data_IF_491468960970
#
_entry.id   IF_491468960970
#
_cell.length_a   1.000
_cell.length_b   1.000
_cell.length_c   1.000
_cell.angle_alpha   90.00
_cell.angle_beta   90.00
_cell.angle_gamma   90.00
#
_symmetry.space_group_name_H-M   'P 1'
#
loop_
_entity.id
_entity.type
_entity.pdbx_description
1 polymer ?
#
# COMPACT_ATOMS: atom_id res chain seq x y z
N UNK A 1 -29.71 -90.17 10.41
CA UNK A 1 -30.38 -89.52 10.70
C UNK A 1 -29.55 -88.07 10.00
N UNK A 2 -30.28 -87.44 8.94
CA UNK A 2 -31.02 -86.43 8.83
C UNK A 2 -30.29 -85.22 9.51
N UNK A 3 -30.35 -83.77 8.83
CA UNK A 3 -30.53 -83.05 7.63
C UNK A 3 -29.33 -81.63 7.92
N UNK A 4 -29.28 -81.58 6.93
CA UNK A 4 -28.77 -79.87 6.53
C UNK A 4 -28.59 -79.71 4.78
N UNK A 5 -29.32 -78.84 4.06
CA UNK A 5 -29.05 -78.55 2.78
C UNK A 5 -28.35 -77.38 2.37
N UNK A 6 -27.38 -77.75 1.05
CA UNK A 6 -27.40 -76.81 0.51
C UNK A 6 -28.28 -75.43 0.52
N UNK A 7 -28.29 -74.67 0.50
CA UNK A 7 -29.01 -73.08 0.35
C UNK A 7 -27.81 -72.04 -0.16
N UNK A 8 -27.43 -72.12 -1.55
CA UNK A 8 -26.87 -71.25 -2.57
C UNK A 8 -28.40 -70.07 -2.99
N UNK A 9 -28.10 -69.11 -1.72
CA UNK A 9 -29.44 -68.21 -1.67
C UNK A 9 -28.43 -66.95 -3.03
N UNK A 10 -28.73 -66.82 -3.88
CA UNK A 10 -29.11 -66.08 -5.65
C UNK A 10 -29.07 -64.83 -5.25
N UNK A 11 -30.43 -64.49 -4.06
CA UNK A 11 -31.10 -63.22 -3.59
C UNK A 11 -30.11 -62.21 -3.03
N UNK A 12 -28.86 -62.76 -2.06
CA UNK A 12 -28.07 -61.89 -1.60
C UNK A 12 -27.07 -60.97 -2.20
N UNK A 13 -26.53 -61.65 -3.60
CA UNK A 13 -25.74 -60.50 -4.14
C UNK A 13 -26.30 -59.45 -4.28
N UNK A 14 -27.65 -59.37 -4.82
CA UNK A 14 -28.13 -58.12 -6.06
C UNK A 14 -28.08 -56.98 -4.84
N UNK A 15 -28.68 -57.33 -3.65
CA UNK A 15 -29.04 -56.51 -2.59
C UNK A 15 -27.67 -56.03 -1.79
N UNK A 16 -26.49 -56.75 -1.77
CA UNK A 16 -25.14 -56.30 -1.60
C UNK A 16 -24.72 -55.24 -2.29
N UNK A 17 -24.86 -55.46 -4.06
CA UNK A 17 -24.46 -54.78 -4.37
C UNK A 17 -25.23 -53.39 -4.79
N UNK A 18 -26.21 -53.46 -4.61
CA UNK A 18 -27.44 -52.43 -4.72
C UNK A 18 -27.19 -51.01 -3.40
N UNK A 19 -26.42 -52.00 -2.38
CA UNK A 19 -26.48 -51.84 -1.31
C UNK A 19 -24.64 -50.55 -1.13
N UNK A 20 -24.18 -51.50 -1.68
CA UNK A 20 -22.49 -50.76 -2.30
C UNK A 20 -22.67 -49.97 -2.97
N UNK A 21 -23.35 -50.04 -4.41
CA UNK A 21 -23.65 -48.93 -4.96
C UNK A 21 -24.40 -47.35 -4.50
N UNK A 22 -25.34 -47.66 -3.45
CA UNK A 22 -25.85 -46.82 -2.99
C UNK A 22 -24.46 -46.14 -2.19
N UNK A 23 -23.86 -46.46 -1.23
CA UNK A 23 -22.78 -45.67 -0.64
C UNK A 23 -21.57 -45.11 -1.96
N UNK A 24 -21.36 -45.69 -2.52
CA UNK A 24 -20.52 -45.41 -3.84
C UNK A 24 -20.75 -44.05 -4.45
N UNK A 25 -22.76 -44.03 -4.35
CA UNK A 25 -23.24 -43.03 -5.02
C UNK A 25 -23.25 -41.77 -3.76
N UNK A 26 -23.46 -42.02 -2.70
CA UNK A 26 -23.24 -41.14 -1.78
C UNK A 26 -21.94 -40.63 -1.81
N UNK A 27 -21.00 -41.44 -1.49
CA UNK A 27 -19.85 -40.83 -1.45
C UNK A 27 -18.83 -39.91 -2.85
N UNK A 28 -19.82 -40.20 -3.77
CA UNK A 28 -19.34 -39.68 -5.02
C UNK A 28 -20.24 -38.37 -5.31
N UNK A 29 -21.34 -38.23 -4.23
CA UNK A 29 -22.68 -36.91 -4.51
C UNK A 29 -21.82 -35.91 -2.99
N UNK A 30 -21.51 -36.79 -2.36
CA UNK A 30 -20.51 -36.07 -0.83
C UNK A 30 -19.44 -35.12 -0.98
N UNK A 31 -18.88 -35.70 -2.41
CA UNK A 31 -17.31 -35.01 -3.00
C UNK A 31 -17.72 -33.25 -3.87
N UNK A 32 -18.75 -33.50 -4.46
CA UNK A 32 -19.67 -31.90 -4.99
C UNK A 32 -18.90 -31.03 -4.41
N UNK A 33 -17.32 -30.44 -4.33
CA UNK A 33 -16.95 -28.97 -3.62
C UNK A 33 -18.04 -28.20 -4.30
N UNK A 34 -18.26 -27.77 -3.44
CA UNK A 34 -18.89 -26.39 -3.49
C UNK A 34 -17.76 -25.19 -3.44
N UNK A 35 -18.21 -24.86 -5.23
CA UNK A 35 -17.32 -23.94 -5.57
C UNK A 35 -16.81 -22.84 -4.65
N UNK A 36 -15.69 -23.02 -4.19
CA UNK A 36 -15.40 -21.88 -2.94
C UNK A 36 -15.38 -20.64 -3.19
N UNK A 37 -16.02 -19.94 -3.42
CA UNK A 37 -16.52 -18.51 -3.98
C UNK A 37 -14.91 -17.43 -4.04
N UNK A 38 -14.62 -17.55 -4.87
CA UNK A 38 -13.24 -16.73 -4.97
C UNK A 38 -13.48 -15.15 -3.86
N UNK A 39 -12.53 -14.97 -2.98
CA UNK A 39 -12.78 -14.26 -2.42
C UNK A 39 -12.73 -12.80 -2.97
N UNK A 40 -13.40 -11.85 -2.97
CA UNK A 40 -13.50 -10.80 -3.31
C UNK A 40 -12.89 -9.21 -2.70
N UNK A 41 -12.34 -8.55 -3.01
CA UNK A 41 -11.81 -7.49 -2.62
C UNK A 41 -12.67 -5.92 -2.93
N UNK A 42 -12.63 -5.06 -2.23
CA UNK A 42 -12.76 -3.68 -2.26
C UNK A 42 -12.06 -3.01 -2.84
N UNK A 43 -12.12 -2.28 -4.38
CA UNK A 43 -11.31 -1.49 -4.94
C UNK A 43 -11.17 -0.50 -4.21
N UNK A 44 -11.13 0.25 -3.57
CA UNK A 44 -11.47 1.77 -2.57
C UNK A 44 -10.09 1.17 -1.43
N UNK A 45 -10.57 0.32 -0.82
CA UNK A 45 -9.72 -0.28 0.60
C UNK A 45 -8.33 -1.40 0.43
N UNK A 46 -8.73 -2.23 -1.17
CA UNK A 46 -7.53 -2.43 -1.45
C UNK A 46 -7.42 -2.16 -3.37
N UNK A 47 -6.96 -1.00 -3.34
CA UNK A 47 -7.03 -0.21 -5.15
C UNK A 47 -5.74 -1.18 -6.31
N UNK A 48 -6.61 -0.97 -7.46
CA UNK A 48 -5.80 -1.78 -8.67
C UNK A 48 -5.72 -3.08 -8.80
N UNK A 49 -5.22 -3.69 -10.21
CA UNK A 49 -4.80 -4.14 -10.56
C UNK A 49 -4.24 -6.08 -9.83
N UNK A 50 -4.58 -7.16 -9.48
CA UNK A 50 -3.54 -7.59 -8.77
C UNK A 50 -2.28 -8.10 -9.01
N UNK A 51 -2.27 -7.43 -10.28
CA UNK A 51 -0.52 -7.42 -10.89
C UNK A 51 -0.05 -5.97 -10.83
N UNK A 52 -0.28 -4.93 -10.02
CA UNK A 52 -0.06 -3.97 -9.63
C UNK A 52 1.16 -4.10 -9.33
N UNK A 53 2.27 -2.86 -8.76
CA UNK A 53 3.31 -2.85 -8.23
C UNK A 53 2.97 -2.91 -6.73
N UNK A 54 1.62 -2.44 -6.45
CA UNK A 54 1.15 -2.54 -4.78
C UNK A 54 0.91 -3.17 -4.42
N UNK A 55 0.41 -4.56 -5.35
CA UNK A 55 -0.55 -5.95 -4.72
C UNK A 55 0.32 -6.93 -5.55
N UNK A 56 1.58 -6.88 -5.98
CA UNK A 56 2.37 -7.96 -6.37
C UNK A 56 3.18 -8.47 -5.08
N UNK A 57 3.39 -9.91 -4.86
CA UNK A 57 4.12 -10.07 -3.33
C UNK A 57 5.82 -10.26 -4.16
N UNK A 58 6.65 -10.37 -3.34
CA UNK A 58 8.13 -10.23 -3.60
C UNK A 58 8.30 -12.16 -4.77
N UNK A 59 8.83 -12.16 -5.42
CA UNK A 59 8.97 -12.91 -6.02
C UNK A 59 10.12 -13.89 -5.74
N UNK A 60 10.27 -15.56 -5.86
CA UNK A 60 11.76 -16.39 -5.41
C UNK A 60 12.87 -15.76 -6.34
N UNK A 61 13.06 -15.07 -7.12
CA UNK A 61 14.01 -14.70 -7.85
C UNK A 61 14.69 -13.25 -7.63
N UNK A 62 14.01 -12.88 -6.62
CA UNK A 62 14.21 -11.54 -6.09
C UNK A 62 15.95 -11.08 -5.87
N UNK A 63 16.46 -10.82 -5.94
CA UNK A 63 17.85 -10.09 -6.33
C UNK A 63 18.05 -8.82 -4.97
N UNK A 64 18.72 -9.26 -3.79
CA UNK A 64 18.79 -8.40 -2.89
C UNK A 64 19.88 -7.41 -2.57
N UNK A 65 19.94 -6.63 -2.67
CA UNK A 65 21.46 -5.37 -2.48
C UNK A 65 21.32 -4.97 -0.86
N UNK A 66 21.87 -5.21 -0.03
CA UNK A 66 21.56 -3.98 0.62
C UNK A 66 21.46 -2.86 0.99
N UNK A 67 20.66 -2.00 1.61
CA UNK A 67 20.25 -0.76 1.35
C UNK A 67 20.97 -0.22 2.66
N UNK A 68 21.73 -0.87 3.53
CA UNK A 68 21.92 0.13 4.14
C UNK A 68 21.71 1.05 5.37
N UNK A 69 20.26 1.19 5.63
CA UNK A 69 19.38 2.20 6.23
C UNK A 69 19.87 2.02 7.72
N UNK A 70 19.97 3.34 8.63
CA UNK A 70 20.56 2.84 9.92
C UNK A 70 19.49 3.34 10.28
N UNK A 71 19.63 2.89 11.92
CA UNK A 71 18.51 3.91 12.92
C UNK A 71 18.40 5.21 12.84
N UNK A 72 16.90 5.79 12.22
CA UNK A 72 16.58 7.18 12.65
C UNK A 72 16.58 7.58 13.86
N UNK A 73 16.61 9.24 13.93
CA UNK A 73 15.70 9.72 15.58
C UNK A 73 14.49 9.77 15.65
N UNK A 74 13.53 9.87 14.46
CA UNK A 74 12.36 10.08 13.98
C UNK A 74 11.96 8.57 13.38
N UNK A 75 11.10 7.71 13.94
CA UNK A 75 9.36 7.04 13.75
C UNK A 75 8.50 7.86 12.93
N UNK A 76 7.82 7.85 12.08
CA UNK A 76 6.80 8.93 11.42
C UNK A 76 6.17 8.39 10.72
N UNK A 77 4.92 9.06 10.44
CA UNK A 77 3.69 8.23 9.20
C UNK A 77 3.73 10.03 8.32
N UNK A 78 3.52 9.19 7.50
CA UNK A 78 3.04 10.35 6.12
C UNK A 78 1.78 10.09 6.21
N UNK A 79 0.81 11.35 6.27
CA UNK A 79 -0.45 11.10 6.15
C UNK A 79 -1.32 11.43 4.80
N UNK A 80 -2.52 10.29 4.74
CA UNK A 80 -2.79 10.86 3.77
C UNK A 80 -4.53 10.92 3.16
N UNK A 81 -5.16 11.14 2.48
CA UNK A 81 -6.12 11.52 2.32
C UNK A 81 -7.23 10.64 1.26
N UNK A 82 -7.88 10.13 1.76
CA UNK A 82 -8.30 9.12 0.87
C UNK A 82 -10.31 9.45 0.91
N UNK A 83 -11.12 9.83 -0.22
CA UNK A 83 -12.55 10.03 -0.31
C UNK A 83 -12.87 9.83 -1.44
N UNK A 84 -14.45 8.82 -0.74
CA UNK A 84 -14.99 8.45 -2.26
C UNK A 84 -16.16 9.12 -2.13
N UNK A 85 -16.25 10.19 -3.53
CA UNK A 85 -17.03 11.19 -3.89
C UNK A 85 -18.41 10.42 -4.23
N UNK A 86 -19.67 11.26 -3.88
CA UNK A 86 -21.16 10.63 -3.48
C UNK A 86 -21.33 11.71 -4.53
N UNK A 87 -22.30 11.83 -5.77
CA UNK A 87 -23.33 11.94 -6.54
C UNK A 87 -24.34 13.15 -5.73
N UNK A 88 -24.24 13.95 -6.26
CA UNK A 88 -24.92 15.30 -5.70
C UNK A 88 -24.14 16.46 -4.45
N UNK A 89 -23.19 15.52 -4.04
CA UNK A 89 -22.86 16.72 -3.17
C UNK A 89 -22.15 17.75 -3.90
N UNK A 90 -22.15 19.42 -3.51
CA UNK A 90 -21.34 20.70 -4.19
C UNK A 90 -20.11 20.32 -5.05
N UNK A 91 -19.98 20.80 -6.25
CA UNK A 91 -18.86 20.73 -6.98
C UNK A 91 -17.93 21.58 -6.63
N UNK A 92 -17.20 21.19 -6.34
CA UNK A 92 -16.09 22.34 -5.79
C UNK A 92 -15.16 22.67 -6.60
N UNK A 93 -14.34 23.81 -7.07
CA UNK A 93 -13.26 23.41 -8.07
C UNK A 93 -11.70 23.49 -7.25
N UNK A 94 -11.32 23.11 -8.19
CA UNK A 94 -9.46 22.29 -8.09
C UNK A 94 -8.67 23.75 -8.03
N UNK A 95 -7.67 23.94 -6.84
CA UNK A 95 -7.09 25.21 -7.05
C UNK A 95 -5.61 24.85 -6.82
N UNK A 96 -4.74 25.63 -7.68
CA UNK A 96 -3.00 25.16 -7.36
C UNK A 96 -2.71 25.95 -5.63
N UNK A 97 -2.30 25.15 -4.80
CA UNK A 97 -2.02 25.55 -3.85
C UNK A 97 -1.30 26.80 -3.67
N UNK A 98 -1.33 28.27 -2.89
CA UNK A 98 -0.11 29.01 -3.03
C UNK A 98 0.72 29.19 -2.79
N UNK A 99 1.20 27.74 -1.87
CA UNK A 99 2.69 27.73 -1.16
C UNK A 99 2.50 25.86 -1.14
N UNK A 100 3.79 25.33 -0.87
CA UNK A 100 4.05 23.98 -0.67
C UNK A 100 3.80 23.77 1.02
N UNK A 101 3.97 24.77 1.76
CA UNK A 101 4.36 25.27 3.29
C UNK A 101 3.03 25.92 3.74
N UNK A 102 2.44 26.36 4.73
CA UNK A 102 1.41 27.40 4.87
C UNK A 102 1.43 28.63 4.13
N UNK A 103 -0.08 28.61 3.47
CA UNK A 103 -0.61 29.44 3.07
C UNK A 103 -1.29 28.54 1.57
N UNK A 104 -1.09 27.42 1.58
CA UNK A 104 -2.01 26.30 0.59
C UNK A 104 -2.78 26.94 0.29
N UNK A 105 -4.04 27.68 1.05
CA UNK A 105 -5.35 28.02 0.74
C UNK A 105 -5.40 29.42 -0.04
N UNK A 106 -4.45 30.15 -0.37
CA UNK A 106 -4.29 31.22 -0.95
C UNK A 106 -4.09 31.08 -2.47
N UNK A 107 -3.78 30.14 -2.90
CA UNK A 107 -3.75 29.78 -4.52
C UNK A 107 -5.00 30.55 -5.18
N UNK A 108 -4.66 30.80 -6.46
CA UNK A 108 -6.35 31.72 -7.31
C UNK A 108 -5.88 30.63 -8.62
N UNK A 109 -5.12 29.82 -8.70
CA UNK A 109 -4.76 29.12 -10.19
C UNK A 109 -5.38 27.86 -10.50
N UNK A 110 -7.04 28.09 -11.28
CA UNK A 110 -7.40 26.77 -11.23
C UNK A 110 -6.70 25.42 -12.25
N UNK A 111 -7.11 24.27 -11.28
CA UNK A 111 -6.52 23.10 -11.91
C UNK A 111 -6.77 22.66 -13.14
N UNK A 112 -8.29 23.04 -13.64
CA UNK A 112 -9.25 23.05 -14.84
C UNK A 112 -9.79 21.91 -14.36
N UNK A 113 -10.24 21.52 -13.39
CA UNK A 113 -11.44 20.26 -12.68
C UNK A 113 -12.27 20.66 -11.76
N UNK A 114 -13.07 20.46 -11.37
CA UNK A 114 -14.46 20.38 -9.95
C UNK A 114 -14.67 18.63 -9.41
N UNK A 115 -14.27 18.72 -8.23
CA UNK A 115 -14.47 17.70 -7.11
C UNK A 115 -15.91 17.79 -6.71
N UNK A 116 -16.93 16.30 -6.35
CA UNK A 116 -18.33 16.75 -5.66
C UNK A 116 -17.82 16.28 -4.53
N UNK A 117 -18.02 17.47 -3.66
CA UNK A 117 -16.63 17.42 -2.00
C UNK A 117 -18.16 18.14 -0.94
N UNK A 118 -18.16 17.22 -0.14
CA UNK A 118 -18.92 17.78 0.98
C UNK A 118 -18.80 19.41 1.43
N UNK A 119 -19.67 19.93 2.15
CA UNK A 119 -19.14 21.27 2.60
C UNK A 119 -18.54 21.56 3.58
N UNK A 120 -18.61 20.57 4.41
CA UNK A 120 -17.93 20.00 5.64
C UNK A 120 -16.71 19.59 5.61
N UNK A 121 -16.30 18.85 4.35
CA UNK A 121 -14.74 18.63 4.46
C UNK A 121 -13.90 19.56 4.63
N UNK A 122 -12.59 19.70 5.87
CA UNK A 122 -12.12 20.48 5.87
C UNK A 122 -10.68 19.77 6.24
N UNK A 123 -9.97 20.73 5.24
CA UNK A 123 -8.36 19.58 5.27
C UNK A 123 -7.67 20.72 6.13
N UNK A 124 -6.85 21.01 7.16
CA UNK A 124 -6.11 22.34 7.41
C UNK A 124 -4.75 22.93 6.42
N UNK A 125 -4.79 24.03 6.57
CA UNK A 125 -3.37 24.73 6.10
C UNK A 125 -2.04 23.92 6.78
N UNK A 126 -1.04 23.88 5.75
CA UNK A 126 0.00 23.78 6.77
C UNK A 126 0.45 25.08 7.44
N UNK A 127 0.92 24.45 8.69
CA UNK A 127 1.51 25.78 9.69
C UNK A 127 2.69 25.97 9.91
N UNK A 128 3.46 27.25 10.23
CA UNK A 128 4.68 27.66 10.47
C UNK A 128 4.90 27.40 12.23
N UNK A 129 4.34 27.45 12.79
CA UNK A 129 3.88 27.63 14.20
C UNK A 129 2.83 26.80 14.46
N UNK A 130 2.96 25.72 15.18
CA UNK A 130 3.84 25.23 15.36
C UNK A 130 4.11 24.28 13.65
N UNK A 131 5.30 23.89 13.30
CA UNK A 131 5.54 23.53 12.20
C UNK A 131 5.15 22.37 11.82
N UNK A 132 4.04 22.21 10.73
CA UNK A 132 3.60 21.42 9.67
C UNK A 132 3.25 21.78 8.60
N UNK A 133 4.24 20.82 7.94
CA UNK A 133 3.96 20.77 6.28
C UNK A 133 4.59 19.65 5.67
N UNK A 134 2.75 18.84 5.91
CA UNK A 134 2.75 17.56 5.79
C UNK A 134 2.37 17.16 3.96
N UNK A 135 2.82 16.47 3.26
CA UNK A 135 2.45 16.05 1.86
C UNK A 135 0.94 16.30 1.57
N UNK A 136 0.30 15.62 2.52
CA UNK A 136 -0.70 15.35 2.37
C UNK A 136 -1.25 14.58 0.81
N UNK A 137 -0.65 13.73 0.27
CA UNK A 137 -1.26 13.51 -0.44
C UNK A 137 -2.36 12.53 -0.53
N UNK A 138 -3.22 12.97 -1.73
CA UNK A 138 -4.59 12.58 -1.71
C UNK A 138 -5.21 11.66 -2.53
N UNK A 139 -6.60 11.28 -2.92
CA UNK A 139 -7.21 10.69 -3.93
C UNK A 139 -8.56 10.47 -3.47
N UNK A 140 -9.08 10.73 -4.61
CA UNK A 140 -10.73 11.14 -4.61
C UNK A 140 -10.94 10.24 -5.66
N UNK A 141 -11.68 9.01 -5.11
CA UNK A 141 -13.13 8.05 -6.29
C UNK A 141 -13.71 8.71 -6.38
N UNK A 142 -14.18 9.19 -8.07
CA UNK A 142 -15.31 9.75 -8.16
C UNK A 142 -16.77 8.97 -8.69
N UNK A 143 -17.90 9.48 -8.51
CA UNK A 143 -18.92 8.96 -8.14
C UNK A 143 -19.19 7.73 -9.34
N UNK A 144 -18.44 7.72 -10.22
CA UNK A 144 -18.28 7.02 -11.64
C UNK A 144 -17.58 5.69 -10.86
N UNK A 145 -17.33 5.43 -9.70
CA UNK A 145 -16.59 4.38 -9.05
C UNK A 145 -15.50 3.70 -9.84
N UNK A 146 -14.79 4.25 -10.54
CA UNK A 146 -13.85 3.76 -11.56
C UNK A 146 -12.83 4.96 -11.56
N UNK A 147 -12.72 6.03 -11.70
CA UNK A 147 -12.02 7.12 -12.11
C UNK A 147 -11.45 7.56 -10.18
N UNK A 148 -9.76 7.78 -10.55
CA UNK A 148 -9.47 8.65 -9.16
C UNK A 148 -8.66 10.15 -9.56
N UNK A 149 -9.12 11.05 -8.94
CA UNK A 149 -8.19 12.53 -9.20
C UNK A 149 -7.29 12.17 -8.15
N UNK A 150 -5.46 12.29 -8.11
CA UNK A 150 -4.86 12.52 -7.29
C UNK A 150 -4.19 14.04 -6.99
N UNK A 151 -4.23 14.28 -5.96
CA UNK A 151 -3.87 15.67 -5.46
C UNK A 151 -3.04 15.80 -4.33
N UNK A 152 -1.96 16.57 -4.27
CA UNK A 152 -0.90 17.05 -3.38
C UNK A 152 -0.45 18.39 -3.47
N UNK A 153 0.07 19.47 -2.72
CA UNK A 153 -0.81 18.75 -1.28
C UNK A 153 -2.22 19.33 -1.22
N UNK A 154 -2.97 18.23 -0.20
CA UNK A 154 -4.06 18.83 -0.41
C UNK A 154 -4.37 19.67 1.11
N UNK A 155 -5.15 20.89 0.87
CA UNK A 155 -5.71 21.44 1.97
C UNK A 155 -7.06 22.04 1.15
N UNK A 156 -7.77 22.38 2.64
CA UNK A 156 -9.56 23.04 2.24
C UNK A 156 -9.67 23.91 3.85
N UNK A 157 -9.50 24.52 3.85
CA UNK A 157 -9.09 25.54 5.19
C UNK A 157 -11.07 26.20 5.41
N UNK A 158 -11.68 26.39 4.36
CA UNK A 158 -13.03 26.82 5.01
C UNK A 158 -14.29 25.84 4.36
N UNK A 159 -15.66 26.08 5.19
CA UNK A 159 -16.63 25.18 4.68
C UNK A 159 -17.08 25.65 3.05
N UNK A 160 -17.71 25.22 2.53
CA UNK A 160 -17.79 25.41 0.61
C UNK A 160 -16.75 25.92 0.10
N UNK A 161 -15.73 26.02 0.31
CA UNK A 161 -14.56 26.81 -0.45
C UNK A 161 -14.24 25.51 -1.23
N UNK A 162 -13.48 25.92 -1.84
CA UNK A 162 -12.42 24.93 -3.29
C UNK A 162 -11.32 24.26 -2.72
N UNK A 163 -10.92 23.19 -3.25
CA UNK A 163 -10.20 22.44 -2.72
C UNK A 163 -8.52 22.70 -3.24
N UNK A 164 -7.50 22.56 -2.79
CA UNK A 164 -5.99 23.17 -3.21
C UNK A 164 -5.49 21.96 -3.22
N UNK A 165 -4.68 21.87 -4.33
CA UNK A 165 -3.77 20.65 -4.51
C UNK A 165 -3.27 20.67 -6.27
N UNK A 166 -2.11 20.14 -6.57
CA UNK A 166 -1.60 20.09 -7.95
C UNK A 166 -2.27 18.42 -8.08
N UNK A 167 -2.90 18.87 -9.11
CA UNK A 167 -3.46 17.57 -9.79
C UNK A 167 -2.02 16.86 -10.85
N UNK A 168 -2.40 15.44 -10.26
CA UNK A 168 -1.50 14.32 -11.01
C UNK A 168 -1.72 14.27 -12.50
N UNK A 169 -1.27 14.61 -13.34
CA UNK A 169 -0.79 14.07 -14.50
C UNK A 169 -0.05 13.45 -15.06
N UNK A 170 0.17 13.41 -16.32
CA UNK A 170 1.76 12.12 -16.92
C UNK A 170 1.05 12.23 -18.52
N UNK A 171 2.02 11.93 -19.52
CA UNK A 171 2.00 11.24 -20.84
C UNK A 171 1.50 10.03 -21.02
N UNK A 172 1.08 9.18 -19.90
CA UNK A 172 0.54 8.15 -19.93
C UNK A 172 -1.25 8.48 -19.60
N UNK A 173 -1.12 9.48 -19.04
CA UNK A 173 -2.45 10.00 -18.21
C UNK A 173 -3.04 11.49 -18.33
N UNK A 174 -2.94 11.81 -19.17
CA UNK A 174 -3.09 13.37 -19.65
C UNK A 174 -4.18 14.19 -19.28
N UNK A 175 -5.10 13.13 -18.98
CA UNK A 175 -6.10 13.94 -18.28
C UNK A 175 -6.22 13.78 -16.86
N UNK A 176 -5.43 13.68 -16.16
CA UNK A 176 -4.87 13.23 -15.06
C UNK A 176 -6.31 12.26 -14.10
N UNK A 177 -6.97 11.31 -14.85
CA UNK A 177 -7.45 10.35 -13.85
C UNK A 177 -6.88 9.21 -13.85
N UNK A 178 -6.81 8.25 -12.87
CA UNK A 178 -6.41 6.91 -12.67
C UNK A 178 -7.33 5.80 -12.49
N UNK A 179 -7.31 5.16 -13.04
CA UNK A 179 -8.39 3.75 -13.14
C UNK A 179 -7.89 3.01 -11.80
N UNK A 180 -8.79 2.74 -10.90
CA UNK A 180 -8.92 1.99 -9.61
C UNK A 180 -8.68 0.62 -10.53
N UNK A 181 -8.98 0.05 -11.24
CA UNK A 181 -8.91 -1.26 -11.43
C UNK A 181 -7.02 -1.40 -12.05
N UNK A 182 -7.09 -0.13 -12.85
CA UNK A 182 -6.03 -0.39 -13.67
C UNK A 182 -4.43 -0.56 -13.17
N UNK A 183 -3.00 -0.68 -12.97
CA UNK A 183 -1.87 -0.30 -12.57
C UNK A 183 -1.66 0.21 -11.52
N UNK A 184 -2.30 1.77 -11.70
CA UNK A 184 -1.82 2.26 -10.10
C UNK A 184 -0.33 3.11 -9.97
N UNK A 185 0.57 3.03 -11.00
CA UNK A 185 1.48 3.53 -10.72
C UNK A 185 1.64 5.00 -10.32
N UNK A 186 1.08 6.11 -11.49
CA UNK A 186 1.47 7.16 -11.09
C UNK A 186 0.36 7.41 -10.13
N UNK A 187 1.35 9.10 -9.87
CA UNK A 187 0.24 9.65 -8.53
C UNK A 187 0.78 10.93 -8.01
N UNK A 188 0.06 11.29 -7.17
CA UNK A 188 0.61 12.87 -6.38
C UNK A 188 1.43 12.70 -5.63
N UNK A 189 2.36 11.59 -5.23
CA UNK A 189 3.56 11.79 -4.44
C UNK A 189 4.85 12.25 -5.56
N UNK A 190 4.67 14.10 -5.97
CA UNK A 190 5.45 14.11 -6.54
C UNK A 190 7.12 14.53 -6.85
N UNK A 191 7.28 13.69 -5.25
CA UNK A 191 8.95 13.50 -5.40
C UNK A 191 9.16 12.11 -6.48
N UNK A 192 8.31 10.93 -6.20
CA UNK A 192 8.71 9.73 -6.97
C UNK A 192 7.37 10.22 -8.03
N UNK A 193 6.60 10.63 -7.68
CA UNK A 193 5.49 10.58 -9.51
C UNK A 193 4.55 9.43 -8.84
N UNK A 194 4.48 8.36 -7.48
CA UNK A 194 3.48 7.35 -7.52
C UNK A 194 2.38 7.48 -6.75
N UNK A 195 1.45 6.79 -6.92
CA UNK A 195 0.03 6.51 -6.39
C UNK A 195 0.11 7.42 -4.91
N UNK A 196 -0.79 8.25 -4.77
CA UNK A 196 -1.34 8.93 -3.54
C UNK A 196 -2.11 7.41 -2.83
N UNK A 197 -3.10 7.02 -3.06
CA UNK A 197 -3.60 5.37 -2.62
C UNK A 197 -2.48 4.20 -2.43
N UNK A 198 -2.09 4.11 -3.76
CA UNK A 198 -1.25 2.80 -3.50
C UNK A 198 -0.35 2.89 -2.39
N UNK A 199 -0.47 1.44 -1.31
CA UNK A 199 0.76 1.19 -0.68
C UNK A 199 0.88 1.93 0.55
N UNK A 200 -0.73 2.67 0.94
CA UNK A 200 -0.86 3.37 1.99
C UNK A 200 -1.67 2.21 3.41
N UNK A 201 -0.55 1.72 4.28
CA UNK A 201 -1.31 1.59 5.36
C UNK A 201 -2.92 2.01 5.64
N UNK A 202 -4.03 0.89 5.33
CA UNK A 202 -4.94 1.73 5.69
C UNK A 202 -5.53 1.42 7.15
N UNK A 203 -6.58 1.83 7.58
CA UNK A 203 -7.14 1.66 8.92
C UNK A 203 -7.89 0.36 8.74
N UNK A 204 -7.09 -0.19 9.99
CA UNK A 204 -7.63 -1.35 10.85
C UNK A 204 -7.00 -2.63 10.30
N UNK A 205 -5.79 -2.24 9.51
CA UNK A 205 -4.89 -2.79 8.89
C UNK A 205 -3.80 -3.97 10.30
N UNK A 206 -3.41 -2.02 11.22
CA UNK A 206 -2.30 -2.44 12.26
C UNK A 206 -3.07 -3.11 12.92
N UNK A 207 -4.18 -2.79 13.03
CA UNK A 207 -5.04 -3.39 15.00
C UNK A 207 -6.14 -4.37 14.49
N UNK A 208 -6.04 -4.76 13.41
CA UNK A 208 -7.20 -5.91 12.89
C UNK A 208 -6.50 -7.12 12.90
N UNK A 209 -6.81 -8.21 12.44
CA UNK A 209 -6.59 -9.58 12.72
C UNK A 209 -5.69 -10.16 11.27
N UNK A 210 -6.13 -9.91 10.26
CA UNK A 210 -5.57 -10.20 8.90
C UNK A 210 -4.08 -9.52 8.80
N UNK A 211 -3.61 -10.14 7.83
CA UNK A 211 -1.83 -9.48 7.90
C UNK A 211 -2.20 -8.21 7.14
N UNK A 212 -1.39 -7.38 6.41
CA UNK A 212 -1.14 -6.62 4.93
C UNK A 212 -0.69 -7.03 4.09
N UNK A 213 -1.41 -7.31 3.06
CA UNK A 213 -1.55 -7.59 1.85
C UNK A 213 -1.23 -7.19 0.67
N UNK A 214 -0.11 -5.94 0.74
CA UNK A 214 -0.11 -5.25 -0.33
C UNK A 214 1.80 -4.81 -0.02
N UNK A 215 2.61 -4.47 -1.17
CA UNK A 215 3.66 -3.62 -0.91
C UNK A 215 3.40 -1.83 0.10
N UNK A 216 4.36 -1.69 0.72
CA UNK A 216 3.96 -0.24 1.15
C UNK A 216 4.43 1.22 0.62
N UNK A 217 4.40 1.84 1.59
CA UNK A 217 5.40 3.74 1.18
C UNK A 217 5.90 3.43 2.29
N UNK A 218 7.03 4.19 1.80
CA UNK A 218 7.99 4.29 2.85
C UNK A 218 8.65 5.48 2.50
N UNK A 219 9.10 6.95 2.99
CA UNK A 219 10.04 8.14 3.17
C UNK A 219 11.32 7.85 3.69
N UNK A 220 12.25 8.46 3.04
CA UNK A 220 13.50 8.61 3.38
C UNK A 220 13.72 9.68 3.49
N UNK A 221 15.62 9.97 4.59
CA UNK A 221 16.30 11.56 4.01
C UNK A 221 17.10 11.26 3.11
N UNK A 222 16.90 11.61 1.97
CA UNK A 222 17.44 12.03 1.23
C UNK A 222 18.95 12.45 1.05
N UNK A 223 19.42 13.20 2.09
CA UNK A 223 20.59 13.57 2.55
C UNK A 223 21.58 12.10 2.72
N UNK A 224 21.07 11.30 3.26
CA UNK A 224 21.54 10.30 4.23
C UNK A 224 21.77 8.97 3.09
N UNK A 225 20.18 8.76 2.23
CA UNK A 225 19.93 7.77 1.72
C UNK A 225 19.62 7.48 0.70
N UNK A 226 19.33 8.75 -0.01
CA UNK A 226 18.98 8.73 -1.51
C UNK A 226 20.05 9.18 -2.27
N UNK A 227 20.46 8.15 -3.66
CA UNK A 227 21.22 8.47 -4.61
C UNK A 227 20.88 9.29 -5.55
N UNK A 228 22.06 10.45 -6.38
CA UNK A 228 21.82 10.90 -7.08
C UNK A 228 23.11 10.98 -7.99
N UNK A 229 23.12 10.86 -9.28
CA UNK A 229 23.67 11.52 -10.53
C UNK A 229 23.12 11.90 -11.57
N UNK A 230 23.85 12.72 -12.16
CA UNK A 230 23.30 13.03 -13.85
C UNK A 230 22.99 12.32 -14.52
N UNK A 231 23.73 10.69 -14.66
CA UNK A 231 22.76 9.70 -14.98
C UNK A 231 22.15 8.92 -14.11
N UNK A 232 21.67 8.72 -13.04
CA UNK A 232 20.99 8.43 -12.50
C UNK A 232 20.24 9.38 -11.50
N UNK A 233 19.45 10.15 -12.09
CA UNK A 233 18.73 11.11 -11.50
C UNK A 233 17.26 11.43 -10.35
N UNK A 234 18.25 9.96 -9.91
CA UNK A 234 17.48 10.21 -8.29
C UNK A 234 16.43 9.33 -8.13
N UNK A 235 15.82 8.96 -9.42
CA UNK A 235 14.90 7.64 -9.34
C UNK A 235 15.46 6.41 -10.36
N UNK A 236 14.27 5.32 -9.75
CA UNK A 236 14.18 4.41 -10.82
C UNK A 236 12.57 3.58 -11.23
N UNK A 237 12.77 3.04 -12.02
CA UNK A 237 10.95 2.40 -12.10
C UNK A 237 10.17 1.22 -10.82
N UNK A 238 9.87 1.86 -10.22
CA UNK A 238 8.20 2.49 -11.39
C UNK A 238 8.29 3.79 -10.79
N UNK A 239 8.99 4.63 -10.22
CA UNK A 239 9.08 5.88 -10.40
C UNK A 239 9.22 6.67 -11.53
N UNK A 240 8.94 7.75 -11.82
CA UNK A 240 8.82 8.31 -13.24
C UNK A 240 9.73 10.30 -12.83
N UNK A 241 9.76 9.84 -11.41
CA UNK A 241 10.77 11.51 -11.06
C UNK A 241 11.30 11.52 -9.88
N UNK A 242 11.98 12.45 -9.27
CA UNK A 242 12.76 12.61 -8.23
C UNK A 242 11.82 13.87 -7.98
N UNK A 243 12.36 14.18 -6.41
CA UNK A 243 11.92 16.00 -5.90
C UNK A 243 12.82 16.55 -6.76
N UNK A 244 12.29 17.82 -7.06
CA UNK A 244 12.78 18.67 -7.86
C UNK A 244 14.22 19.18 -7.23
N UNK A 245 14.57 19.13 -5.96
CA UNK A 245 15.93 19.78 -5.79
C UNK A 245 17.02 18.41 -5.36
N UNK A 246 16.51 17.18 -5.81
CA UNK A 246 17.36 15.88 -5.57
C UNK A 246 18.38 16.33 -5.47
N UNK A 247 19.21 16.90 -7.01
CA UNK A 247 20.85 17.65 -7.30
C UNK A 247 21.53 17.66 -6.37
N UNK A 248 20.88 18.44 -4.97
CA UNK A 248 21.25 19.09 -4.28
C UNK A 248 21.14 18.71 -2.70
N UNK A 249 20.02 17.81 -2.56
CA UNK A 249 19.59 16.94 -1.69
C UNK A 249 20.32 15.72 -1.17
N UNK A 250 20.18 14.68 -2.22
CA UNK A 250 20.48 13.54 -2.23
C UNK A 250 21.59 13.24 -2.07
N UNK A 251 22.31 12.94 -1.45
CA UNK A 251 23.89 12.60 -0.86
C UNK A 251 24.19 11.10 -0.64
N UNK A 252 23.34 10.25 -0.74
CA UNK A 252 23.37 9.31 -0.35
C UNK A 252 24.72 8.44 -1.32
N UNK A 253 24.99 7.63 -1.33
CA UNK A 253 26.18 6.35 -1.69
C UNK A 253 25.64 5.19 -2.61
N UNK A 254 24.25 4.65 -1.86
CA UNK A 254 23.91 3.32 -2.64
C UNK A 254 23.20 3.42 -3.87
N UNK A 255 24.25 3.30 -4.86
CA UNK A 255 23.28 3.43 -6.53
C UNK A 255 21.83 2.97 -6.71
N UNK A 256 21.65 1.96 -5.49
CA UNK A 256 20.17 0.92 -5.35
C UNK A 256 19.29 1.72 -4.92
N UNK A 257 19.67 2.42 -4.27
CA UNK A 257 18.29 3.10 -3.35
C UNK A 257 18.27 4.27 -3.76
N UNK A 258 17.37 5.01 -4.23
CA UNK A 258 16.95 6.07 -4.96
C UNK A 258 15.07 6.21 -4.65
N UNK A 259 14.35 7.28 -5.13
CA UNK A 259 13.36 6.82 -5.27
C UNK A 259 12.62 6.09 -6.31
N UNK A 260 11.33 5.25 -5.94
CA UNK A 260 11.04 4.24 -6.67
C UNK A 260 11.53 2.52 -6.43
N UNK A 261 12.63 2.86 -5.33
CA UNK A 261 13.42 1.63 -5.37
C UNK A 261 12.49 0.50 -4.34
N UNK A 262 12.07 -0.47 -5.11
CA UNK A 262 11.56 -1.51 -3.73
C UNK A 262 12.56 -2.04 -3.03
N UNK A 263 12.22 -1.74 -1.41
CA UNK A 263 12.93 -2.32 -0.56
C UNK A 263 11.76 -3.89 0.24
N UNK A 264 12.45 -4.64 1.05
CA UNK A 264 12.05 -5.80 1.47
C UNK A 264 12.73 -6.28 2.06
N UNK A 265 12.36 -6.95 3.15
CA UNK A 265 13.43 -8.14 4.29
C UNK A 265 13.37 -9.42 3.54
N UNK A 266 14.63 -9.74 3.23
CA UNK A 266 15.32 -11.14 2.67
C UNK A 266 14.97 -11.95 3.16
N UNK A 267 14.17 -13.59 2.93
CA UNK A 267 13.62 -14.68 3.23
C UNK A 267 14.11 -15.10 4.33
N UNK A 268 16.13 -15.09 4.90
CA UNK A 268 16.64 -15.47 5.41
C UNK A 268 16.49 -15.01 6.93
N UNK A 269 15.82 -14.01 6.83
CA UNK A 269 15.84 -12.51 8.29
C UNK A 269 14.06 -13.28 8.81
N UNK A 270 14.11 -13.55 9.91
CA UNK A 270 13.22 -13.75 10.11
C UNK A 270 12.42 -13.37 11.77
N UNK A 271 11.20 -13.10 12.15
CA UNK A 271 10.41 -12.07 13.42
C UNK A 271 11.35 -12.59 14.49
N UNK A 272 11.94 -13.32 14.68
CA UNK A 272 12.98 -14.11 15.94
C UNK A 272 14.12 -13.21 15.81
N UNK A 273 14.68 -13.49 14.38
CA UNK A 273 16.37 -12.91 14.38
C UNK A 273 16.03 -11.59 14.67
N UNK A 274 14.55 -10.65 14.18
CA UNK A 274 14.79 -9.29 14.79
C UNK A 274 14.58 -8.84 16.25
N UNK A 275 13.60 -9.79 16.68
CA UNK A 275 13.19 -9.94 18.14
C UNK A 275 11.67 -8.71 18.30
N UNK A 276 11.00 -8.49 17.31
CA UNK A 276 10.26 -7.57 17.28
C UNK A 276 8.72 -7.77 18.66
N UNK A 277 8.85 -7.12 19.12
CA UNK A 277 8.03 -7.14 20.11
C UNK A 277 6.40 -6.57 20.11
N UNK A 278 5.84 -6.03 19.33
CA UNK A 278 4.55 -5.67 19.25
C UNK A 278 4.21 -5.89 18.02
N UNK A 279 2.23 -6.45 18.71
CA UNK A 279 1.83 -6.76 17.31
C UNK A 279 2.44 -6.17 16.00
N UNK A 280 1.85 -4.78 15.89
CA UNK A 280 2.20 -4.07 14.61
C UNK A 280 3.57 -4.23 13.90
N UNK A 281 4.68 -4.51 14.69
CA UNK A 281 6.00 -4.29 14.07
C UNK A 281 6.29 -5.96 13.43
N UNK A 282 4.83 -7.11 14.05
CA UNK A 282 5.43 -8.51 13.28
C UNK A 282 4.44 -7.75 12.18
N UNK A 283 3.40 -7.39 11.88
CA UNK A 283 2.21 -7.18 11.21
C UNK A 283 3.34 -6.36 9.47
N UNK A 284 3.97 -5.14 9.94
CA UNK A 284 4.96 -4.15 8.75
C UNK A 284 6.01 -5.43 8.62
N UNK A 285 6.77 -6.32 9.60
CA UNK A 285 7.30 -7.56 9.45
C UNK A 285 6.94 -8.50 7.85
N UNK A 286 5.64 -9.10 8.19
CA UNK A 286 4.98 -9.84 7.26
C UNK A 286 4.82 -8.91 5.99
N UNK A 287 4.61 -7.90 6.11
CA UNK A 287 4.13 -6.88 5.02
C UNK A 287 5.46 -6.75 3.81
N UNK A 288 6.47 -6.23 5.22
CA UNK A 288 7.73 -6.25 4.36
C UNK A 288 8.54 -7.49 3.76
N UNK A 289 8.35 -8.53 4.09
CA UNK A 289 8.72 -9.71 3.70
C UNK A 289 8.09 -10.04 2.58
N UNK A 290 6.53 -9.76 2.38
CA UNK A 290 5.69 -10.90 1.54
C UNK A 290 5.84 -9.68 0.34
N UNK A 291 5.71 -8.59 0.47
CA UNK A 291 5.31 -7.31 -0.69
C UNK A 291 6.17 -6.57 -0.98
N UNK A 292 7.08 -5.94 0.50
CA UNK A 292 8.20 -4.94 0.26
C UNK A 292 7.47 -3.67 0.60
N UNK A 293 8.31 -2.40 0.14
CA UNK A 293 7.67 -1.29 0.61
C UNK A 293 8.74 -0.03 -0.54
N UNK A 294 7.76 0.61 -1.58
CA UNK A 294 7.95 1.76 -2.20
C UNK A 294 8.87 3.28 -1.43
N UNK A 295 9.85 3.34 -1.86
CA UNK A 295 10.81 4.94 -1.58
C UNK A 295 9.52 5.91 -2.18
N UNK A 296 9.20 6.38 -1.60
CA UNK A 296 7.94 7.45 -2.37
C UNK A 296 8.59 9.33 -2.46
N UNK A 297 9.13 9.14 -1.16
CA UNK A 297 9.44 10.95 -1.07
C UNK A 297 10.58 10.64 -0.26
N UNK A 298 11.34 12.16 -0.24
CA UNK A 298 13.16 12.80 1.11
C UNK A 298 11.99 12.99 2.52
N UNK A 299 12.14 12.34 3.21
CA UNK A 299 11.82 12.87 4.69
C UNK A 299 12.38 14.45 4.98
N UNK A 300 13.62 15.27 4.22
CA UNK A 300 14.16 15.94 4.42
C UNK A 300 15.13 16.48 6.12
N UNK A 301 14.92 14.65 7.02
CA UNK A 301 15.87 15.08 8.15
C UNK A 301 15.67 13.40 8.56
N UNK A 302 16.44 13.28 9.71
CA UNK A 302 16.54 12.17 10.10
C UNK A 302 15.79 11.47 10.75
N UNK A 303 14.70 10.51 9.38
CA UNK A 303 13.20 10.00 10.22
C UNK A 303 13.25 8.97 8.83
N UNK A 304 12.48 8.19 9.54
CA UNK A 304 11.29 7.11 8.53
C UNK A 304 9.77 6.91 8.73
N UNK A 305 9.30 6.73 7.62
CA UNK A 305 8.01 6.81 7.49
C UNK A 305 7.60 5.52 7.03
N UNK A 306 6.37 5.12 6.96
CA UNK A 306 5.35 4.93 6.55
C UNK A 306 4.58 5.65 6.38
N UNK A 307 3.78 5.23 4.70
CA UNK A 307 2.76 6.23 4.25
C UNK A 307 1.03 5.46 4.81
N UNK A 308 0.34 6.29 5.23
CA UNK A 308 -0.35 5.51 6.40
C UNK A 308 -2.06 6.90 5.91
N UNK A 309 -3.26 5.81 5.60
CA UNK A 309 -4.47 6.69 5.73
C UNK A 309 -4.62 7.51 7.05
N UNK A 310 -5.00 8.68 6.94
CA UNK A 310 -6.09 9.56 7.86
C UNK A 310 -6.76 8.84 8.82
N UNK A 311 -6.40 8.75 9.98
CA UNK A 311 -7.20 8.14 10.86
C UNK A 311 -6.44 6.61 11.50
N UNK A 312 -5.44 6.17 10.88
CA UNK A 312 -4.48 4.86 11.02
C UNK A 312 -3.84 5.17 12.43
N UNK A 313 -3.09 6.82 12.62
CA UNK A 313 -2.69 7.30 14.23
C UNK A 313 -3.62 6.91 15.27
N UNK A 314 -5.16 7.32 15.34
CA UNK A 314 -5.92 7.56 16.17
C UNK A 314 -6.37 6.42 16.63
N UNK A 315 -6.60 5.00 15.57
CA UNK A 315 -6.99 3.62 15.73
C UNK A 315 -5.90 3.05 16.34
N UNK A 316 -4.53 3.36 16.13
CA UNK A 316 -3.36 2.49 16.91
C UNK A 316 -3.24 2.94 17.97
N UNK A 317 -2.99 4.39 18.41
CA UNK A 317 -3.05 4.56 19.87
C UNK A 317 -4.50 4.08 20.64
N UNK A 318 -5.62 4.25 20.06
CA UNK A 318 -6.81 3.99 20.72
C UNK A 318 -6.30 2.04 21.09
N UNK A 319 -5.86 1.41 20.29
CA UNK A 319 -5.79 0.27 20.34
C UNK A 319 -4.41 -0.62 21.11
N UNK A 320 -3.53 -0.03 21.40
CA UNK A 320 -2.29 -0.22 22.00
C UNK A 320 -1.87 0.86 22.96
N UNK A 321 -2.88 1.95 23.36
CA UNK A 321 -1.95 2.88 24.79
C UNK A 321 -0.85 3.83 24.00
N UNK A 322 -0.06 3.37 23.32
CA UNK A 322 1.29 3.97 22.96
C UNK A 322 0.91 4.51 21.29
N UNK A 323 1.77 5.65 21.04
CA UNK A 323 2.18 6.36 19.92
C UNK A 323 2.64 5.45 18.29
N UNK A 324 1.78 5.99 17.21
CA UNK A 324 2.51 5.18 16.48
C UNK A 324 4.09 6.03 15.66
N UNK A 325 3.73 7.60 15.98
CA UNK A 325 4.95 8.29 15.87
C UNK A 325 5.74 8.46 17.17
N UNK A 326 7.14 8.59 17.18
CA UNK A 326 7.52 8.67 18.26
C UNK A 326 9.06 9.50 18.20
N UNK A 327 9.87 9.74 19.41
CA UNK A 327 11.35 10.06 18.87
C UNK A 327 12.60 9.65 19.98
N UNK A 328 13.30 8.75 19.12
CA UNK A 328 14.01 7.87 19.95
C UNK A 328 13.89 6.94 20.59
N UNK A 329 13.07 6.73 21.31
CA UNK A 329 12.64 5.83 21.99
C UNK A 329 11.04 5.54 21.61
N UNK A 330 10.34 4.35 22.27
CA UNK A 330 9.23 3.93 22.24
C UNK A 330 8.76 2.36 22.15
N UNK A 331 7.73 1.44 22.67
CA UNK A 331 7.68 0.21 22.16
C UNK A 331 7.20 -0.49 20.93
N UNK A 332 6.55 0.70 20.21
CA UNK A 332 6.88 0.64 18.52
C UNK A 332 8.12 1.35 17.95
N UNK A 333 8.81 2.34 18.19
CA UNK A 333 9.88 3.20 17.94
C UNK A 333 10.75 1.56 17.36
N UNK A 334 11.60 0.79 18.50
CA UNK A 334 12.57 -0.18 18.45
C UNK A 334 12.32 -1.21 17.36
N UNK A 335 11.03 -1.71 17.22
CA UNK A 335 10.55 -2.33 15.84
C UNK A 335 10.15 -1.88 14.87
N UNK A 336 10.35 -0.40 14.88
CA UNK A 336 9.90 0.30 13.26
C UNK A 336 11.40 0.32 12.65
N UNK A 337 12.39 0.95 13.42
CA UNK A 337 14.11 1.20 13.11
C UNK A 337 14.27 -0.42 13.10
N UNK A 338 14.33 -1.43 13.88
CA UNK A 338 14.64 -2.50 12.66
C UNK A 338 14.40 -3.53 12.17
N UNK A 339 12.82 -3.14 11.40
CA UNK A 339 12.56 -2.72 10.49
C UNK A 339 13.29 -2.68 9.01
N UNK A 340 13.68 -1.56 9.48
CA UNK A 340 14.22 -0.63 8.28
C UNK A 340 15.36 -0.56 8.33
N UNK A 341 16.25 -1.65 9.29
CA UNK A 341 17.43 -1.63 9.23
C UNK A 341 17.18 -2.81 8.43
N UNK A 342 17.02 -3.61 8.65
CA UNK A 342 16.32 -5.16 7.95
C UNK A 342 16.40 -4.75 6.43
N UNK A 343 15.89 -3.58 6.08
CA UNK A 343 15.58 -3.22 4.70
C UNK A 343 16.81 -3.84 3.51
N UNK A 344 16.62 -3.98 2.37
CA UNK A 344 17.04 -4.84 1.16
C UNK A 344 16.33 -4.42 0.02
N UNK A 345 17.43 -3.43 -1.12
CA UNK A 345 17.01 -3.54 -2.62
C UNK A 345 16.87 -4.77 -3.48
N UNK A 346 15.44 -4.78 -3.85
CA UNK A 346 14.90 -5.32 -4.66
C UNK A 346 15.67 -5.14 -6.11
N UNK A 347 17.24 -5.20 -6.08
CA UNK A 347 17.15 -4.73 -7.53
C UNK A 347 17.16 -5.01 -8.75
N UNK A 348 16.53 -6.27 -8.79
CA UNK A 348 15.64 -7.07 -10.42
C UNK A 348 14.15 -6.10 -10.11
N UNK A 349 13.73 -5.55 -9.42
CA UNK A 349 12.30 -5.27 -9.45
C UNK A 349 12.30 -4.48 -10.91
N UNK A 350 11.56 -4.79 -11.95
CA UNK A 350 11.39 -4.28 -13.28
C UNK A 350 9.99 -4.20 -13.46
N UNK A 351 9.72 -3.31 -14.96
CA UNK A 351 8.27 -3.58 -15.61
C UNK A 351 7.70 -4.88 -15.80
N UNK A 352 8.62 -6.01 -16.43
CA UNK A 352 8.98 -7.39 -16.75
C UNK A 352 9.20 -8.11 -15.37
N UNK A 353 9.54 -7.97 -14.42
CA UNK A 353 9.75 -9.05 -12.94
C UNK A 353 9.66 -8.04 -11.99
N UNK A 354 8.40 -6.87 -11.53
CA UNK A 354 7.46 -6.92 -10.57
C UNK A 354 8.05 -7.75 -9.08
N UNK A 355 8.87 -7.22 -8.48
CA UNK A 355 8.76 -7.91 -7.11
C UNK A 355 9.93 -8.30 -7.27
N UNK A 356 11.05 -8.31 -8.28
CA UNK A 356 12.13 -9.36 -8.64
C UNK A 356 11.52 -10.53 -9.48
N UNK A 357 10.02 -10.96 -9.59
CA UNK A 357 10.36 -11.93 -10.61
C UNK A 357 10.33 -13.45 -10.27
N UNK A 358 10.03 -14.44 -10.81
CA UNK A 358 9.14 -15.82 -10.26
C UNK A 358 8.38 -16.11 -9.73
N UNK A 359 8.22 -17.30 -8.53
CA UNK A 359 7.01 -17.72 -7.94
C UNK A 359 7.01 -16.79 -6.89
N UNK A 360 6.34 -15.73 -6.81
CA UNK A 360 5.08 -14.81 -5.79
C UNK A 360 5.10 -15.46 -4.11
N UNK A 361 6.04 -14.82 -3.49
CA UNK A 361 5.83 -15.76 -2.10
C UNK A 361 4.64 -15.63 -1.49
N UNK A 362 3.26 -15.05 -1.72
CA UNK A 362 1.78 -15.10 -1.51
C UNK A 362 1.33 -15.22 -2.54
N UNK A 363 0.04 -15.70 -2.66
CA UNK A 363 -0.87 -15.68 -3.65
C UNK A 363 -0.82 -13.95 -4.32
N UNK A 364 -1.04 -13.84 -5.15
CA UNK A 364 -2.34 -12.85 -5.68
C UNK A 364 -3.09 -12.41 -5.13
N UNK A 365 -3.31 -10.61 -5.23
CA UNK A 365 -4.38 -9.78 -4.57
C UNK A 365 -5.75 -10.68 -5.36
N UNK A 366 -6.74 -11.08 -4.41
CA UNK A 366 -8.00 -11.63 -4.97
C UNK A 366 -8.63 -10.84 -5.82
N UNK A 367 -9.71 -10.98 -7.02
CA UNK A 367 -10.14 -9.96 -7.98
C UNK A 367 -11.15 -9.04 -7.40
N UNK A 368 -11.06 -7.97 -7.66
CA UNK A 368 -11.92 -6.82 -7.16
C UNK A 368 -13.65 -7.07 -7.55
N UNK A 369 -14.43 -6.96 -6.34
CA UNK A 369 -15.57 -7.64 -6.06
C UNK A 369 -16.80 -5.98 -6.18
N UNK A 370 -16.85 -5.27 -6.33
CA UNK A 370 -17.38 -3.88 -6.35
C UNK A 370 -17.17 -2.65 -6.50
#
# INVERSE_FOLDING_TARGET
>A
MSIFPSLTSRLRLPKLLIFVVSIVLVLALSSLSTPSQTPKRDKFLWPFASTSIWNMPIGSKARYVPANIAKAKLAEADQEYFYKLKQGDPERPVIAPGAWGEGRCTGTQPMGISLPVPDNLIVPDATKVPFSTPNNASAFLLPDGKNLVQLSPLARCQPGGGIYGFRYSSPAEPDGFIDIYGPGIGGAHFGSRLSSIGGSIRKGELIGKQPIRHALKVVLWGEKYLYYSKSLPGFRWPATGADNNAANQYHGKNRALVQGSLLAIPPKITERSLKLQTPAGKKLFFALQNYGAYVVDDAGWDAHYFGVEKGVLEEFRAKYGYNFQSVSSGPFYEDFMKLFQALYVVDNNGPNSIGGGGKPRQPLAPPIGN
#
